data_IF_020174998901
#
_entry.id   IF_020174998901
#
_cell.length_a   1.000
_cell.length_b   1.000
_cell.length_c   1.000
_cell.angle_alpha   90.00
_cell.angle_beta   90.00
_cell.angle_gamma   90.00
#
_symmetry.space_group_name_H-M   'P 1'
#
loop_
_entity.id
_entity.type
_entity.pdbx_description
1 polymer ?
#
# COMPACT_ATOMS: atom_id res chain seq x y z
N UNK A 1 28.15 -3.69 15.02
CA UNK A 1 26.57 -4.16 15.51
C UNK A 1 25.70 -4.29 14.66
N UNK A 2 24.91 -5.28 14.69
CA UNK A 2 24.21 -6.01 13.36
C UNK A 2 23.24 -4.61 12.71
N UNK A 3 22.49 -4.61 11.71
CA UNK A 3 22.42 -4.03 11.13
C UNK A 3 20.83 -3.96 11.47
N UNK A 4 20.03 -3.17 11.61
CA UNK A 4 18.39 -3.30 12.18
C UNK A 4 17.76 -4.02 10.87
N UNK A 5 16.92 -4.90 11.68
CA UNK A 5 15.93 -5.50 10.84
C UNK A 5 14.39 -4.87 10.13
N UNK A 6 14.32 -4.96 9.11
CA UNK A 6 13.25 -3.83 8.60
C UNK A 6 12.24 -4.46 8.45
N UNK A 7 10.77 -3.86 8.54
CA UNK A 7 9.65 -4.12 8.25
C UNK A 7 8.68 -3.14 7.54
N UNK A 8 7.89 -3.24 7.28
CA UNK A 8 7.17 -2.01 6.15
C UNK A 8 5.62 -2.50 6.61
N UNK A 9 4.97 -1.31 7.14
CA UNK A 9 3.40 -1.20 7.28
C UNK A 9 2.72 -0.11 6.20
N UNK A 10 1.83 -0.82 5.50
CA UNK A 10 1.42 -0.05 4.41
C UNK A 10 -0.26 0.25 4.62
N UNK A 11 -0.86 1.60 4.42
CA UNK A 11 -2.10 1.74 4.41
C UNK A 11 -2.37 1.99 3.38
N UNK A 12 -3.25 1.40 2.82
CA UNK A 12 -4.36 1.92 1.59
C UNK A 12 -5.52 2.22 1.97
N UNK A 13 -5.30 3.30 2.05
CA UNK A 13 -7.09 4.17 2.48
C UNK A 13 -7.54 4.82 1.20
N UNK A 14 -8.65 5.66 1.87
CA UNK A 14 -9.77 6.20 0.36
C UNK A 14 -8.90 6.85 -0.42
N UNK A 15 -7.82 8.14 0.63
CA UNK A 15 -7.20 9.32 0.00
C UNK A 15 -5.72 8.80 -0.35
N UNK A 16 -4.89 7.42 -0.10
CA UNK A 16 -3.53 7.66 -0.34
C UNK A 16 -3.23 6.08 0.06
N UNK A 17 -2.36 5.72 -1.02
CA UNK A 17 -1.37 4.65 0.11
C UNK A 17 -0.28 5.51 0.57
N UNK A 18 0.25 4.98 1.99
CA UNK A 18 1.12 5.58 2.80
C UNK A 18 2.40 3.90 3.45
N UNK A 19 3.10 4.37 2.67
CA UNK A 19 3.90 3.16 3.26
C UNK A 19 4.93 3.72 4.03
N UNK A 20 5.79 2.98 5.00
CA UNK A 20 6.45 3.17 6.65
C UNK A 20 7.08 2.02 6.58
N UNK A 21 8.45 2.46 6.91
CA UNK A 21 9.30 1.31 6.92
C UNK A 21 10.28 1.64 8.45
N UNK A 22 10.13 0.47 9.13
CA UNK A 22 10.23 0.47 10.77
C UNK A 22 11.53 -0.25 10.90
N UNK A 23 11.78 0.14 11.94
CA UNK A 23 13.09 -0.83 12.59
C UNK A 23 11.88 -1.31 13.85
N UNK A 24 12.14 -3.42 13.30
CA UNK A 24 11.46 -4.18 14.29
C UNK A 24 11.69 -4.14 15.28
N UNK A 25 12.65 -4.24 15.91
CA UNK A 25 12.58 -3.87 17.61
C UNK A 25 12.20 -2.66 18.44
N UNK A 26 12.27 -1.25 17.57
CA UNK A 26 11.92 -0.12 18.17
C UNK A 26 11.07 0.09 18.11
N UNK A 27 10.48 0.47 17.02
CA UNK A 27 9.44 0.88 15.98
C UNK A 27 9.56 2.64 15.61
N UNK A 28 10.59 2.63 15.23
CA UNK A 28 11.48 4.04 14.91
C UNK A 28 10.91 3.94 13.09
N UNK A 29 10.41 4.64 12.57
CA UNK A 29 10.20 5.09 11.34
C UNK A 29 11.34 5.70 10.60
N UNK A 30 11.88 4.86 10.14
CA UNK A 30 13.19 4.88 9.23
C UNK A 30 13.31 5.49 8.09
N UNK A 31 11.88 5.36 6.60
CA UNK A 31 11.88 5.49 5.63
C UNK A 31 9.94 5.94 5.55
N UNK A 32 9.69 6.67 5.27
CA UNK A 32 8.08 6.87 4.50
C UNK A 32 8.00 6.95 3.23
N UNK A 33 6.69 6.91 2.77
CA UNK A 33 6.73 7.56 1.53
C UNK A 33 4.87 7.15 1.23
N UNK A 34 4.53 8.16 -0.08
CA UNK A 34 2.61 8.32 0.29
C UNK A 34 2.46 9.18 -1.58
N UNK A 35 1.50 8.43 -1.72
CA UNK A 35 1.34 8.36 -3.30
C UNK A 35 -0.70 8.41 -2.91
N UNK A 36 -1.20 9.79 -3.84
CA UNK A 36 -2.39 10.03 -3.58
C UNK A 36 -3.41 8.65 -4.28
N UNK A 37 -4.35 8.86 -3.94
CA UNK A 37 -5.75 8.19 -5.16
C UNK A 37 -6.57 8.72 -5.94
N UNK A 38 -7.48 8.52 -7.09
CA UNK A 38 -8.22 9.43 -7.30
C UNK A 38 -9.32 9.67 -6.48
N UNK A 39 -9.96 11.06 -6.65
CA UNK A 39 -11.03 11.72 -5.64
C UNK A 39 -11.81 10.45 -6.57
N UNK A 40 -13.22 10.15 -5.56
CA UNK A 40 -14.57 9.72 -5.94
C UNK A 40 -14.85 8.73 -5.49
N UNK A 41 -16.19 7.76 -5.61
CA UNK A 41 -16.92 6.77 -5.05
C UNK A 41 -16.29 5.69 -5.91
N UNK A 42 -15.88 5.84 -6.88
CA UNK A 42 -15.54 4.75 -7.78
C UNK A 42 -14.22 4.71 -8.43
N UNK A 43 -13.13 3.99 -8.25
CA UNK A 43 -11.84 3.58 -9.12
C UNK A 43 -11.36 2.56 -9.49
N UNK A 44 -10.86 3.06 -10.63
CA UNK A 44 -10.02 1.51 -11.33
C UNK A 44 -8.96 1.03 -9.89
N UNK A 45 -8.95 -0.43 -10.11
CA UNK A 45 -8.45 -0.93 -8.73
C UNK A 45 -6.63 -0.52 -9.37
N UNK A 46 -5.94 -0.43 -10.70
CA UNK A 46 -5.45 -0.18 -10.88
C UNK A 46 -4.78 1.23 -10.35
N UNK A 47 -5.10 1.92 -10.06
CA UNK A 47 -4.98 3.03 -9.45
C UNK A 47 -4.12 2.96 -8.17
N UNK A 48 -4.31 1.89 -7.39
CA UNK A 48 -4.23 1.41 -6.13
C UNK A 48 -2.88 1.13 -6.36
N UNK A 49 -2.56 0.03 -7.45
CA UNK A 49 -1.52 -0.60 -7.37
C UNK A 49 -0.05 0.62 -8.01
N UNK A 50 -1.10 1.58 -8.79
CA UNK A 50 0.37 2.61 -9.11
C UNK A 50 0.22 3.33 -8.15
N UNK A 51 -0.30 3.69 -7.29
CA UNK A 51 -0.27 4.06 -6.06
C UNK A 51 0.82 3.91 -4.55
N UNK A 52 0.70 1.92 -4.95
CA UNK A 52 1.50 1.40 -4.13
C UNK A 52 3.02 1.68 -5.02
N UNK A 53 2.94 1.40 -5.97
CA UNK A 53 4.39 1.52 -6.63
C UNK A 53 4.67 2.87 -6.81
N UNK A 54 4.36 4.00 -7.04
CA UNK A 54 5.21 4.83 -6.35
C UNK A 54 5.52 5.33 -4.87
N UNK A 55 4.32 4.87 -4.15
CA UNK A 55 4.50 5.45 -2.85
C UNK A 55 5.61 4.39 -1.96
N UNK A 56 5.66 3.08 -2.64
CA UNK A 56 7.09 2.28 -1.86
C UNK A 56 8.38 2.10 -2.65
N UNK A 57 8.57 2.98 -4.05
CA UNK A 57 9.57 3.43 -4.93
C UNK A 57 11.00 3.55 -4.14
N UNK A 58 11.71 2.67 -4.12
CA UNK A 58 13.03 3.21 -3.66
C UNK A 58 13.45 2.64 -1.84
N UNK A 59 12.12 2.64 -0.87
CA UNK A 59 11.65 1.92 0.07
C UNK A 59 12.21 0.74 0.84
N UNK A 60 11.77 -0.24 -0.04
CA UNK A 60 12.02 -1.91 0.10
C UNK A 60 13.06 -2.09 0.40
N UNK A 61 14.00 -1.78 -0.21
CA UNK A 61 15.55 -2.65 0.49
C UNK A 61 15.58 -3.03 1.21
N UNK A 62 15.92 -4.14 1.62
CA UNK A 62 16.17 -5.01 3.43
C UNK A 62 15.05 -4.82 3.68
N UNK A 63 13.86 -4.87 4.02
CA UNK A 63 12.48 -5.08 4.09
C UNK A 63 12.45 -6.52 4.37
N UNK A 64 11.99 -6.97 5.60
CA UNK A 64 12.00 -8.44 5.72
C UNK A 64 10.36 -8.96 5.76
N UNK A 65 9.56 -8.29 6.28
CA UNK A 65 8.24 -8.52 6.20
C UNK A 65 7.45 -7.22 5.81
N UNK A 66 6.05 -7.13 5.23
CA UNK A 66 5.27 -6.21 5.13
C UNK A 66 4.17 -6.74 5.61
N UNK A 67 3.12 -5.63 6.28
CA UNK A 67 1.82 -5.97 6.67
C UNK A 67 1.08 -4.38 5.95
N UNK A 68 -0.16 -5.29 5.12
CA UNK A 68 -1.01 -3.96 4.82
C UNK A 68 -2.19 -4.13 5.59
N UNK A 69 -2.82 -2.58 5.54
CA UNK A 69 -4.11 -2.39 5.92
C UNK A 69 -4.72 -1.69 4.37
N UNK A 70 -6.13 -2.42 4.23
CA UNK A 70 -6.84 -1.74 3.04
C UNK A 70 -8.00 -1.24 3.81
N UNK A 71 -9.04 -0.73 2.99
CA UNK A 71 -10.68 -0.10 3.36
C UNK A 71 -11.39 -1.31 3.65
N UNK A 72 -12.34 -1.07 4.52
CA UNK A 72 -13.41 -1.42 5.51
C UNK A 72 -14.17 -1.71 3.96
N UNK A 73 -15.02 -1.08 3.72
CA UNK A 73 -16.10 -0.81 2.77
C UNK A 73 -16.04 -1.08 1.08
N UNK A 74 -15.10 -1.13 0.35
CA UNK A 74 -14.91 -1.48 -0.80
C UNK A 74 -14.95 -2.65 -1.80
N UNK A 75 -15.57 -2.31 -3.00
CA UNK A 75 -15.60 -3.98 -3.23
C UNK A 75 -15.42 -3.67 -4.91
N UNK A 76 -14.12 -4.78 -4.72
CA UNK A 76 -13.54 -4.92 -6.30
C UNK A 76 -14.39 -6.36 -6.97
N UNK A 77 -14.64 -5.99 -7.68
CA UNK A 77 -15.49 -7.27 -8.69
C UNK A 77 -14.26 -7.92 -10.08
N UNK A 78 -13.75 -9.17 -10.14
CA UNK A 78 -12.82 -9.70 -11.17
C UNK A 78 -13.47 -10.85 -11.77
N UNK A 79 -13.57 -11.20 -13.16
CA UNK A 79 -13.51 -12.04 -13.85
C UNK A 79 -13.07 -13.29 -13.57
N UNK A 80 -13.01 -14.08 -13.93
CA UNK A 80 -12.17 -15.74 -13.78
C UNK A 80 -10.73 -15.72 -14.10
N UNK A 81 -10.45 -14.88 -14.97
CA UNK A 81 -9.01 -14.72 -15.29
C UNK A 81 -8.38 -13.95 -14.03
N UNK A 82 -9.15 -13.17 -13.12
CA UNK A 82 -8.93 -12.04 -12.72
C UNK A 82 -8.59 -10.69 -12.77
N UNK A 83 -9.37 -10.37 -13.99
CA UNK A 83 -9.31 -8.84 -14.69
C UNK A 83 -9.84 -8.27 -13.93
N UNK A 84 -10.18 -6.81 -13.58
CA UNK A 84 -11.25 -6.12 -13.16
C UNK A 84 -12.54 -6.02 -14.48
N UNK A 85 -13.72 -6.50 -13.88
CA UNK A 85 -14.92 -6.02 -14.85
C UNK A 85 -15.53 -4.61 -14.78
N UNK A 86 -15.04 -3.97 -13.55
CA UNK A 86 -16.45 -2.70 -13.13
C UNK A 86 -14.97 -1.72 -12.00
N UNK A 87 -15.17 -0.66 -12.11
CA UNK A 87 -14.71 0.12 -11.16
C UNK A 87 -14.89 -0.25 -9.53
N UNK A 88 -13.88 -0.40 -8.95
CA UNK A 88 -14.04 -0.54 -7.35
C UNK A 88 -14.76 0.22 -7.05
N UNK A 89 -16.13 0.05 -6.08
CA UNK A 89 -17.03 0.80 -5.72
C UNK A 89 -17.00 0.96 -3.73
N UNK A 90 -16.59 2.18 -3.32
CA UNK A 90 -16.28 2.91 -2.04
C UNK A 90 -17.18 3.26 -1.47
#
# INVERSE_FOLDING_TARGET
MPEPRLVAGVDCSTQATKVVVCDAETGAVLREGRAPHPDGTQVDPQEWWKAWEAASAGLLDGVEAIAIGGQQHGMVLLDEAGSVVHPAVL
#
